data_IF_340961013261
#
_entry.id   IF_340961013261
#
_cell.length_a   1.000
_cell.length_b   1.000
_cell.length_c   1.000
_cell.angle_alpha   90.00
_cell.angle_beta   90.00
_cell.angle_gamma   90.00
#
_symmetry.space_group_name_H-M   'P 1'
#
loop_
_entity.id
_entity.type
_entity.pdbx_description
1 polymer ?
#
# COMPACT_ATOMS: atom_id res chain seq x y z
N UNK A 1 42.05 2.63 29.26
CA UNK A 1 42.53 2.33 27.78
C UNK A 1 42.21 3.88 26.77
N UNK A 2 42.96 4.35 25.11
CA UNK A 2 42.47 5.31 24.91
C UNK A 2 40.62 5.21 24.65
N UNK A 3 40.17 6.49 24.74
CA UNK A 3 39.16 6.58 24.01
C UNK A 3 38.57 6.62 22.72
N UNK A 4 39.54 6.70 22.22
CA UNK A 4 39.98 6.33 20.52
C UNK A 4 39.66 5.21 19.65
N UNK A 5 39.79 4.16 20.84
CA UNK A 5 40.19 2.87 20.70
C UNK A 5 38.70 2.62 20.85
N UNK A 6 38.00 2.80 21.53
CA UNK A 6 36.28 2.23 21.67
C UNK A 6 35.28 3.38 20.94
N UNK A 7 35.95 4.11 20.82
CA UNK A 7 35.43 5.00 19.04
C UNK A 7 35.59 4.21 18.22
N UNK A 8 36.48 3.92 17.90
CA UNK A 8 37.36 3.08 16.65
C UNK A 8 36.41 1.92 16.54
N UNK A 9 36.20 1.15 18.00
CA UNK A 9 35.39 -0.33 18.13
C UNK A 9 33.70 -0.17 17.37
N UNK A 10 33.37 0.89 17.43
CA UNK A 10 31.70 0.87 17.90
C UNK A 10 31.75 1.55 16.27
N UNK A 11 32.26 2.44 15.74
CA UNK A 11 32.43 2.41 14.34
C UNK A 11 32.57 1.27 13.17
N UNK A 12 33.68 0.43 13.72
CA UNK A 12 34.20 -0.60 12.97
C UNK A 12 32.58 -1.63 13.06
N UNK A 13 32.58 -1.95 14.20
CA UNK A 13 30.87 -2.99 14.23
C UNK A 13 29.95 -2.35 13.34
N UNK A 14 30.06 -0.91 14.09
CA UNK A 14 28.46 -0.44 12.91
C UNK A 14 28.35 -0.96 11.53
N UNK A 15 29.33 -0.51 10.99
CA UNK A 15 30.02 -0.89 9.32
C UNK A 15 30.13 -2.18 9.06
N UNK A 16 30.79 -3.13 9.88
CA UNK A 16 30.67 -4.38 9.58
C UNK A 16 28.95 -5.01 9.57
N UNK A 17 28.63 -4.52 11.00
CA UNK A 17 26.81 -4.84 10.66
C UNK A 17 25.96 -4.22 9.88
N UNK A 18 26.52 -2.90 9.11
CA UNK A 18 25.99 -2.44 7.78
C UNK A 18 26.01 -3.49 6.46
N UNK A 19 27.41 -3.92 6.47
CA UNK A 19 27.75 -4.98 5.36
C UNK A 19 27.02 -5.88 5.57
N UNK A 20 26.72 -6.46 6.17
CA UNK A 20 25.91 -8.16 6.83
C UNK A 20 24.56 -7.90 6.43
N UNK A 21 24.12 -6.72 6.65
CA UNK A 21 22.52 -6.33 6.40
C UNK A 21 22.38 -6.44 5.16
N UNK A 22 23.53 -5.91 4.27
CA UNK A 22 23.14 -5.08 2.88
C UNK A 22 23.46 -6.93 1.99
N UNK A 23 24.59 -7.49 2.59
CA UNK A 23 24.66 -8.98 1.99
C UNK A 23 23.93 -10.02 1.89
N UNK A 24 22.84 -9.76 3.20
CA UNK A 24 21.36 -10.86 3.44
C UNK A 24 20.62 -10.11 2.42
N UNK A 25 20.16 -8.88 2.84
CA UNK A 25 19.52 -7.79 1.13
C UNK A 25 19.62 -8.27 0.27
N UNK A 26 20.78 -8.33 -0.56
CA UNK A 26 21.17 -8.29 -1.15
C UNK A 26 20.99 -10.28 -1.98
N UNK A 27 21.25 -11.21 -1.00
CA UNK A 27 20.66 -12.25 -1.19
C UNK A 27 19.42 -12.30 -1.58
N UNK A 28 18.32 -12.26 -0.31
CA UNK A 28 17.24 -12.32 -1.13
C UNK A 28 16.07 -11.77 -2.27
N UNK A 29 17.11 -10.72 -2.11
CA UNK A 29 16.48 -9.44 -3.71
C UNK A 29 16.86 -10.64 -4.84
N UNK A 30 18.33 -10.99 -4.86
CA UNK A 30 18.67 -12.11 -5.98
C UNK A 30 17.35 -13.15 -6.13
N UNK A 31 17.01 -13.81 -4.58
CA UNK A 31 16.35 -15.16 -5.30
C UNK A 31 14.98 -14.71 -5.71
N UNK A 32 14.13 -13.34 -4.90
CA UNK A 32 12.90 -12.78 -5.53
C UNK A 32 13.22 -12.32 -6.86
N UNK A 33 14.05 -11.55 -6.97
CA UNK A 33 14.11 -11.06 -8.27
C UNK A 33 14.31 -11.96 -9.54
N UNK A 34 14.74 -13.07 -9.33
CA UNK A 34 15.03 -14.33 -10.16
C UNK A 34 13.65 -14.72 -10.47
N UNK A 35 12.84 -15.35 -9.24
CA UNK A 35 11.34 -15.61 -9.82
C UNK A 35 10.69 -14.72 -10.09
N UNK A 36 10.88 -13.56 -10.26
CA UNK A 36 10.02 -12.77 -10.42
C UNK A 36 10.33 -12.25 -12.13
N UNK A 37 11.46 -12.45 -12.96
CA UNK A 37 11.75 -12.62 -14.11
C UNK A 37 11.46 -14.12 -15.00
N UNK A 38 10.99 -14.77 -14.04
CA UNK A 38 10.85 -16.12 -14.72
C UNK A 38 9.37 -16.20 -15.12
N UNK A 39 8.73 -15.44 -14.12
CA UNK A 39 7.23 -15.18 -14.31
C UNK A 39 6.76 -13.95 -15.55
N UNK A 40 7.82 -13.33 -15.49
CA UNK A 40 7.23 -12.21 -16.90
C UNK A 40 7.69 -12.48 -18.10
N UNK A 41 8.73 -13.49 -17.80
CA UNK A 41 9.36 -14.08 -18.72
C UNK A 41 8.38 -15.43 -19.42
N UNK A 42 8.22 -16.31 -18.75
CA UNK A 42 6.57 -16.65 -18.94
C UNK A 42 5.73 -16.13 -19.61
N UNK A 43 4.86 -14.95 -19.19
CA UNK A 43 4.21 -13.94 -19.49
C UNK A 43 4.20 -13.25 -20.69
N UNK A 44 5.74 -13.13 -21.20
CA UNK A 44 6.11 -11.91 -22.52
C UNK A 44 5.88 -13.25 -23.63
N UNK A 45 6.29 -14.72 -23.19
CA UNK A 45 6.71 -15.68 -23.64
C UNK A 45 5.31 -16.56 -24.38
N UNK A 46 4.02 -15.82 -23.47
CA UNK A 46 2.78 -16.12 -23.71
C UNK A 46 1.65 -14.58 -24.91
N UNK A 47 2.25 -14.30 -25.43
CA UNK A 47 1.74 -13.47 -25.80
C UNK A 47 1.88 -14.22 -27.44
N UNK A 48 0.26 -14.38 -27.99
CA UNK A 48 -0.47 -15.40 -28.72
C UNK A 48 0.48 -14.12 -30.15
N UNK A 49 1.10 -14.76 -30.98
CA UNK A 49 1.67 -14.61 -32.60
C UNK A 49 0.02 -13.99 -33.00
N UNK A 50 0.35 -12.45 -32.85
CA UNK A 50 -1.32 -12.19 -33.56
C UNK A 50 -1.24 -11.90 -34.95
N UNK A 51 -2.08 -13.51 -35.31
CA UNK A 51 -2.24 -13.40 -36.87
C UNK A 51 -3.56 -12.53 -36.91
N UNK A 52 -3.30 -11.54 -37.55
CA UNK A 52 -4.63 -10.67 -38.13
C UNK A 52 -5.88 -11.23 -39.20
N UNK A 53 -7.00 -10.93 -38.26
CA UNK A 53 -8.13 -12.01 -39.19
C UNK A 53 -8.27 -10.77 -40.16
N UNK A 54 -8.56 -11.74 -41.80
CA UNK A 54 -9.10 -11.09 -42.48
C UNK A 54 -10.29 -10.31 -42.61
N UNK A 55 -10.52 -9.64 -42.85
CA UNK A 55 -12.11 -8.76 -42.30
C UNK A 55 -13.48 -9.49 -43.16
N UNK A 56 -13.80 -10.69 -42.34
CA UNK A 56 -15.05 -11.05 -42.66
C UNK A 56 -16.20 -10.56 -41.60
N UNK A 57 -16.95 -9.66 -42.69
CA UNK A 57 -18.12 -9.21 -41.89
C UNK A 57 -18.63 -10.29 -40.46
N UNK A 58 -19.19 -9.67 -39.71
CA UNK A 58 -19.49 -10.03 -38.49
C UNK A 58 -20.44 -11.29 -38.29
N UNK A 59 -20.09 -12.52 -38.14
CA UNK A 59 -21.72 -13.49 -37.53
C UNK A 59 -22.59 -12.66 -37.30
N UNK A 60 -24.12 -12.99 -37.32
CA UNK A 60 -24.91 -12.92 -36.89
C UNK A 60 -24.83 -13.18 -35.33
N UNK A 61 -24.98 -12.39 -34.22
CA UNK A 61 -24.54 -12.79 -32.60
C UNK A 61 -25.58 -13.83 -32.35
N UNK A 62 -25.23 -15.21 -31.74
CA UNK A 62 -25.86 -16.07 -31.11
C UNK A 62 -26.81 -15.87 -30.05
N UNK A 63 -27.61 -16.58 -30.00
CA UNK A 63 -28.18 -16.07 -28.53
C UNK A 63 -27.64 -16.28 -27.20
N UNK A 64 -26.21 -17.78 -27.76
CA UNK A 64 -25.61 -17.42 -26.26
C UNK A 64 -24.47 -16.20 -26.29
N UNK A 65 -24.39 -16.14 -26.95
CA UNK A 65 -23.49 -14.69 -27.29
C UNK A 65 -24.01 -13.17 -26.44
N UNK A 66 -25.41 -13.25 -26.50
CA UNK A 66 -26.45 -12.05 -26.18
C UNK A 66 -26.33 -12.35 -24.14
N UNK A 67 -26.70 -13.60 -24.10
CA UNK A 67 -26.51 -14.15 -22.73
C UNK A 67 -24.79 -13.77 -22.14
N UNK A 68 -24.17 -14.13 -22.70
CA UNK A 68 -22.90 -13.90 -22.15
C UNK A 68 -22.27 -12.48 -22.35
N UNK A 69 -22.64 -11.84 -23.03
CA UNK A 69 -22.57 -10.08 -22.83
C UNK A 69 -23.51 -9.28 -21.82
N UNK A 70 -25.10 -10.09 -21.35
CA UNK A 70 -25.58 -9.29 -20.29
C UNK A 70 -24.95 -9.83 -19.14
N UNK A 71 -24.23 -11.36 -19.02
CA UNK A 71 -23.67 -11.64 -17.72
C UNK A 71 -22.64 -10.67 -17.57
N UNK A 72 -21.94 -10.49 -18.75
CA UNK A 72 -20.63 -9.68 -18.15
C UNK A 72 -21.00 -7.91 -17.75
N UNK A 73 -21.87 -7.46 -18.62
CA UNK A 73 -22.77 -6.48 -18.17
C UNK A 73 -23.48 -6.56 -16.84
N UNK A 74 -23.42 -7.30 -15.80
CA UNK A 74 -24.24 -7.52 -14.50
C UNK A 74 -23.47 -7.38 -13.74
N UNK A 75 -22.30 -8.80 -14.24
CA UNK A 75 -20.71 -8.42 -13.14
C UNK A 75 -19.84 -7.26 -13.54
N UNK A 76 -20.16 -6.08 -14.19
CA UNK A 76 -19.56 -4.85 -14.40
C UNK A 76 -20.33 -3.90 -13.71
N UNK A 77 -21.88 -4.15 -13.81
CA UNK A 77 -22.45 -3.02 -12.72
C UNK A 77 -22.65 -3.14 -10.69
N UNK A 78 -21.95 -4.60 -11.06
CA UNK A 78 -22.16 -5.31 -9.63
C UNK A 78 -20.77 -5.15 -8.77
N UNK A 79 -19.58 -5.05 -9.39
CA UNK A 79 -18.35 -4.39 -9.14
C UNK A 79 -18.31 -3.10 -9.24
N UNK A 80 -19.13 -2.19 -10.24
CA UNK A 80 -19.15 -0.46 -10.00
C UNK A 80 -20.07 -0.30 -8.98
N UNK A 81 -21.00 -1.34 -8.25
CA UNK A 81 -21.75 -0.96 -6.71
C UNK A 81 -21.53 -1.17 -5.94
N UNK A 82 -20.14 -2.19 -5.88
CA UNK A 82 -19.21 -2.36 -4.47
C UNK A 82 -17.98 -1.40 -4.12
N UNK A 83 -17.42 -0.73 -5.56
CA UNK A 83 -16.65 0.16 -5.63
C UNK A 83 -17.22 1.40 -4.81
N UNK A 84 -18.53 2.29 -5.18
CA UNK A 84 -19.43 3.22 -5.07
C UNK A 84 -19.34 2.94 -3.21
N UNK A 85 -20.13 1.92 -3.03
CA UNK A 85 -20.36 1.56 -1.42
C UNK A 85 -18.99 1.69 -0.77
N UNK A 86 -17.67 0.66 -0.84
CA UNK A 86 -16.54 1.19 -0.37
C UNK A 86 -16.28 2.63 -0.60
N UNK A 87 -16.19 3.42 -1.75
CA UNK A 87 -15.83 4.87 -1.19
C UNK A 87 -16.66 5.67 -0.89
N UNK A 88 -17.65 5.09 -0.52
CA UNK A 88 -18.57 5.96 0.50
C UNK A 88 -18.35 5.86 2.04
N UNK A 89 -17.91 4.05 2.23
CA UNK A 89 -17.65 3.93 3.50
C UNK A 89 -16.25 4.90 4.03
N UNK A 90 -15.10 4.70 3.04
CA UNK A 90 -13.79 5.36 3.25
C UNK A 90 -14.18 6.42 3.64
N UNK A 91 -14.95 7.52 3.20
CA UNK A 91 -15.46 9.05 3.01
C UNK A 91 -16.18 9.20 4.65
N UNK A 92 -16.84 8.41 5.10
CA UNK A 92 -17.66 8.16 5.97
C UNK A 92 -16.57 8.16 7.12
N UNK A 93 -15.77 7.04 6.85
CA UNK A 93 -15.05 6.54 8.19
C UNK A 93 -13.79 8.21 8.11
N UNK A 94 -13.38 8.29 7.23
CA UNK A 94 -12.47 9.86 7.32
C UNK A 94 -13.33 10.72 7.90
N UNK A 95 -14.19 11.51 7.37
CA UNK A 95 -14.90 12.20 8.24
C UNK A 95 -15.09 11.67 9.62
N UNK A 96 -15.26 10.71 10.13
CA UNK A 96 -15.89 10.37 11.60
C UNK A 96 -14.37 10.42 12.52
N UNK A 97 -13.22 9.70 11.33
CA UNK A 97 -11.99 9.85 12.22
C UNK A 97 -11.34 11.78 12.50
N UNK A 98 -11.60 12.72 11.52
CA UNK A 98 -11.45 14.01 11.50
C UNK A 98 -12.28 14.24 13.20
N UNK A 99 -13.64 14.09 13.03
CA UNK A 99 -14.05 14.63 14.29
C UNK A 99 -13.94 14.20 15.84
N UNK A 100 -13.32 12.54 15.82
CA UNK A 100 -12.94 12.44 16.68
C UNK A 100 -11.12 13.15 16.96
N UNK A 101 -10.66 12.91 16.21
CA UNK A 101 -9.45 13.77 16.20
C UNK A 101 -9.33 15.03 16.73
N UNK A 102 -10.42 15.88 16.51
CA UNK A 102 -11.02 17.33 16.54
C UNK A 102 -10.97 17.12 18.13
N UNK A 103 -11.73 16.19 18.65
CA UNK A 103 -12.34 15.87 20.14
C UNK A 103 -11.48 15.61 21.20
N UNK A 104 -10.66 14.69 20.51
CA UNK A 104 -9.54 14.18 21.13
C UNK A 104 -8.22 15.65 21.25
N UNK A 105 -7.75 16.10 20.77
CA UNK A 105 -7.04 17.57 20.60
C UNK A 105 -7.93 18.56 21.79
N UNK A 106 -9.04 18.33 21.20
CA UNK A 106 -9.85 19.82 22.31
C UNK A 106 -9.51 19.02 23.64
N UNK A 107 -10.13 17.73 23.77
CA UNK A 107 -9.61 17.42 25.37
C UNK A 107 -8.52 17.31 26.39
N UNK A 108 -7.53 16.99 25.39
CA UNK A 108 -5.75 17.14 25.91
C UNK A 108 -5.78 18.63 25.96
N UNK A 109 -5.90 19.19 24.92
CA UNK A 109 -5.99 21.20 25.57
C UNK A 109 -6.51 21.48 26.32
N UNK A 110 -7.55 21.17 26.76
CA UNK A 110 -8.56 21.13 28.04
C UNK A 110 -7.33 21.08 29.44
N UNK A 111 -7.12 19.36 29.09
CA UNK A 111 -6.19 18.89 30.44
C UNK A 111 -5.25 20.05 30.51
N UNK A 112 -4.38 20.17 29.83
CA UNK A 112 -2.80 20.76 29.52
C UNK A 112 -3.37 22.25 30.16
N UNK A 113 -4.25 22.77 30.03
CA UNK A 113 -4.94 24.00 30.70
C UNK A 113 -4.86 23.73 32.24
N UNK A 114 -5.78 22.74 32.42
CA UNK A 114 -6.24 22.52 33.95
C UNK A 114 -4.77 22.20 34.43
N UNK A 115 -4.13 21.28 34.62
CA UNK A 115 -2.73 21.00 34.58
C UNK A 115 -1.46 20.54 33.90
N UNK A 116 -0.90 21.75 33.44
CA UNK A 116 0.33 21.87 32.52
C UNK A 116 1.48 21.20 33.15
N UNK A 117 1.66 20.12 32.93
CA UNK A 117 2.61 18.98 33.05
C UNK A 117 3.01 18.75 31.99
N UNK A 118 4.57 18.43 31.47
CA UNK A 118 5.34 17.68 30.54
C UNK A 118 4.27 16.63 30.16
N UNK A 119 4.27 16.02 30.51
CA UNK A 119 3.43 14.75 30.04
C UNK A 119 1.95 14.82 29.59
N UNK A 120 1.53 16.04 29.83
CA UNK A 120 -0.03 16.57 29.38
C UNK A 120 0.44 17.31 27.91
N UNK A 121 1.43 17.83 27.88
CA UNK A 121 1.75 18.75 26.75
C UNK A 121 2.53 17.74 25.06
N UNK A 122 2.57 16.46 26.05
CA UNK A 122 3.49 15.39 24.92
C UNK A 122 2.10 14.69 24.62
N UNK A 123 0.65 14.49 25.57
CA UNK A 123 -0.36 14.07 24.78
C UNK A 123 -0.70 15.07 24.16
N UNK A 124 -1.06 16.25 24.23
CA UNK A 124 -1.87 17.40 23.78
C UNK A 124 -0.99 17.81 21.98
N UNK A 125 0.12 17.45 21.78
CA UNK A 125 0.95 17.39 20.37
C UNK A 125 0.65 16.26 20.25
N UNK A 126 0.74 15.43 20.62
CA UNK A 126 0.60 14.25 19.64
C UNK A 126 -0.94 13.84 19.43
N UNK A 127 -1.92 14.31 19.81
CA UNK A 127 -3.02 14.29 19.50
C UNK A 127 -3.41 15.35 18.81
N UNK A 128 -2.92 16.44 18.58
CA UNK A 128 -3.58 17.72 17.59
C UNK A 128 -2.71 17.69 16.36
N UNK A 129 -1.56 16.66 16.44
CA UNK A 129 -0.51 16.40 15.31
C UNK A 129 -0.93 15.35 14.51
N UNK A 130 -2.14 14.84 14.51
CA UNK A 130 -2.90 13.97 13.87
C UNK A 130 -4.35 14.86 13.00
N UNK A 131 -4.43 16.01 12.80
CA UNK A 131 -5.39 16.85 12.33
C UNK A 131 -4.87 17.41 11.05
#
# INVERSE_FOLDING_TARGET
MSWFRIFSAVLVANIVSWVIVSIIGWLVFFVFFDALDDELARRMSSIPEIEFPEIVAPPPLSPQDIKAQKERERLRKEQLAREARQAQLRRENEANARRINRQTCDFWRQQYREDPSSQNEAYMNSACSRL
#
